data_IF_072485754423
#
_entry.id   IF_072485754423
#
_cell.length_a   1.000
_cell.length_b   1.000
_cell.length_c   1.000
_cell.angle_alpha   90.00
_cell.angle_beta   90.00
_cell.angle_gamma   90.00
#
_symmetry.space_group_name_H-M   'P 1'
#
loop_
_entity.id
_entity.type
_entity.pdbx_description
1 polymer ?
#
# COMPACT_ATOMS: atom_id res chain seq x y z
N UNK A 1 22.07 -3.67 0.36
CA UNK A 1 20.78 -4.02 0.87
C UNK A 1 19.89 -3.49 0.31
N UNK A 2 18.26 -4.47 0.88
CA UNK A 2 17.84 -4.53 -0.50
C UNK A 2 16.47 -4.09 0.05
N UNK A 3 15.25 -3.29 -0.56
CA UNK A 3 14.51 -2.80 -0.34
C UNK A 3 13.37 -3.22 -1.83
N UNK A 4 12.20 -3.40 -0.35
CA UNK A 4 11.01 -4.56 -1.04
C UNK A 4 9.46 -3.49 -1.67
N UNK A 5 9.50 -2.38 -1.88
CA UNK A 5 8.60 -1.53 -2.10
C UNK A 5 8.35 -1.53 -3.34
N UNK A 6 6.83 -1.06 -3.34
CA UNK A 6 6.39 -1.33 -4.74
C UNK A 6 7.56 -0.19 -5.74
N UNK A 7 7.98 -0.72 -7.28
CA UNK A 7 8.66 0.21 -8.14
C UNK A 7 8.61 1.52 -7.56
N UNK A 8 7.31 2.23 -8.19
CA UNK A 8 7.01 3.85 -7.82
C UNK A 8 7.30 4.36 -6.35
N UNK A 9 7.41 3.39 -5.60
CA UNK A 9 7.32 3.91 -4.28
C UNK A 9 8.71 3.67 -3.54
N UNK A 10 10.08 3.19 -4.38
CA UNK A 10 11.36 3.08 -4.04
C UNK A 10 11.55 4.09 -3.99
N UNK A 11 11.86 5.18 -4.62
CA UNK A 11 12.40 6.41 -4.49
C UNK A 11 13.14 6.97 -3.70
N UNK A 12 11.81 7.54 -2.52
CA UNK A 12 11.90 8.07 -0.84
C UNK A 12 13.11 7.12 -0.28
N UNK A 13 12.95 6.01 0.30
CA UNK A 13 13.40 4.69 1.25
C UNK A 13 14.66 4.71 0.56
N UNK A 14 15.38 4.65 -0.91
CA UNK A 14 16.22 4.10 -1.50
C UNK A 14 17.04 5.59 -1.39
N UNK A 15 17.04 6.87 -1.40
CA UNK A 15 16.97 7.82 -1.51
C UNK A 15 17.97 8.00 0.48
N UNK A 16 17.30 7.74 1.32
CA UNK A 16 17.13 7.92 2.72
C UNK A 16 18.14 6.83 2.95
N UNK A 17 18.43 5.44 1.95
CA UNK A 17 19.29 4.85 2.61
C UNK A 17 20.52 5.10 1.59
N UNK A 18 20.72 5.51 0.76
CA UNK A 18 21.94 5.83 -0.14
C UNK A 18 22.51 6.76 0.66
N UNK A 19 21.64 8.07 1.21
CA UNK A 19 22.32 9.32 2.10
C UNK A 19 22.91 8.83 3.24
N UNK A 20 23.06 7.56 3.68
CA UNK A 20 23.54 6.84 5.02
C UNK A 20 24.52 6.11 4.35
N UNK A 21 25.02 5.64 3.18
CA UNK A 21 25.80 5.32 2.88
C UNK A 21 25.50 3.59 2.23
N UNK A 22 24.39 3.34 2.26
CA UNK A 22 23.93 1.97 2.05
C UNK A 22 23.95 1.59 0.39
N UNK A 23 24.63 0.97 -0.45
CA UNK A 23 24.27 0.49 -1.45
C UNK A 23 22.39 -0.72 -1.59
N UNK A 24 22.04 0.48 -2.32
CA UNK A 24 20.48 -0.12 -2.50
C UNK A 24 20.71 -1.02 -3.70
N UNK A 25 19.64 -2.32 -3.30
CA UNK A 25 19.10 -2.58 -4.49
C UNK A 25 17.77 -3.44 -4.31
N UNK A 26 17.00 -3.04 -5.58
CA UNK A 26 15.43 -2.99 -5.34
C UNK A 26 14.89 -4.32 -5.66
N UNK A 27 14.03 -4.38 -4.78
CA UNK A 27 13.34 -5.94 -4.83
C UNK A 27 11.91 -5.74 -4.62
N UNK A 28 11.44 -5.03 -6.17
CA UNK A 28 9.96 -4.75 -5.83
C UNK A 28 8.77 -6.24 -5.60
N UNK A 29 8.85 -6.34 -4.86
CA UNK A 29 7.81 -7.55 -4.08
C UNK A 29 6.37 -6.93 -4.32
N UNK A 30 5.82 -5.97 -4.81
CA UNK A 30 4.47 -5.57 -4.99
C UNK A 30 4.08 -5.19 -6.36
N UNK A 31 3.01 -5.36 -7.05
CA UNK A 31 2.88 -4.94 -8.58
C UNK A 31 0.90 -4.75 -7.86
N UNK A 32 1.02 -2.89 -8.56
CA UNK A 32 -0.35 -2.71 -8.59
C UNK A 32 -0.98 -2.94 -9.88
N UNK A 33 -2.18 -3.62 -9.71
CA UNK A 33 -2.59 -3.95 -11.32
C UNK A 33 -4.16 -4.05 -11.19
N UNK A 34 -4.84 -4.36 -12.30
CA UNK A 34 -6.47 -4.79 -12.50
C UNK A 34 -6.91 -5.53 -11.15
N UNK A 35 -7.69 -4.95 -11.08
CA UNK A 35 -9.09 -6.33 -9.97
C UNK A 35 -9.28 -7.27 -10.98
N UNK A 36 -9.35 -8.43 -10.54
CA UNK A 36 -10.03 -9.62 -11.25
C UNK A 36 -11.21 -9.19 -12.64
N UNK A 37 -12.03 -8.59 -11.79
CA UNK A 37 -13.48 -8.12 -12.46
C UNK A 37 -13.16 -6.68 -12.41
N UNK A 38 -13.62 -5.83 -13.64
CA UNK A 38 -13.88 -4.15 -13.67
C UNK A 38 -15.51 -4.38 -13.24
N UNK A 39 -16.42 -5.16 -13.80
CA UNK A 39 -17.88 -5.04 -13.81
C UNK A 39 -18.59 -4.13 -12.88
N UNK A 40 -18.12 -4.71 -11.61
CA UNK A 40 -19.11 -4.16 -9.91
C UNK A 40 -18.49 -2.84 -9.65
N UNK A 41 -17.04 -2.57 -10.21
CA UNK A 41 -16.58 -0.92 -10.36
C UNK A 41 -17.76 -0.30 -11.47
N UNK A 42 -17.54 -0.42 -12.93
CA UNK A 42 -18.13 0.23 -13.77
C UNK A 42 -19.53 0.31 -13.55
N UNK A 43 -20.17 -0.73 -12.95
CA UNK A 43 -22.19 -0.65 -12.68
C UNK A 43 -22.25 0.65 -11.89
N UNK A 44 -21.17 0.62 -10.68
CA UNK A 44 -21.12 1.63 -9.83
C UNK A 44 -21.08 3.09 -10.74
N UNK A 45 -19.75 3.29 -10.88
CA UNK A 45 -19.65 4.31 -11.74
C UNK A 45 -20.36 4.64 -12.62
N UNK A 46 -20.88 4.18 -13.36
CA UNK A 46 -22.60 4.62 -14.27
C UNK A 46 -23.29 5.01 -13.43
N UNK A 47 -23.62 4.74 -12.34
CA UNK A 47 -24.61 4.86 -11.46
C UNK A 47 -24.51 5.95 -10.50
N UNK A 48 -23.07 6.90 -10.48
CA UNK A 48 -22.31 7.66 -9.88
C UNK A 48 -23.33 8.89 -9.08
N UNK A 49 -24.30 9.36 -9.68
CA UNK A 49 -25.30 10.14 -9.04
C UNK A 49 -26.10 9.87 -8.19
N UNK A 50 -26.05 8.67 -8.03
CA UNK A 50 -26.75 8.05 -6.79
C UNK A 50 -25.84 7.73 -5.33
N UNK A 51 -25.23 8.46 -5.54
CA UNK A 51 -24.07 8.52 -4.77
C UNK A 51 -24.03 9.72 -3.96
N UNK A 52 -23.97 9.81 -2.65
CA UNK A 52 -23.42 11.08 -1.69
C UNK A 52 -21.90 11.39 -1.66
N UNK A 53 -21.19 9.99 -1.55
CA UNK A 53 -20.04 10.27 -1.01
C UNK A 53 -19.00 8.86 -1.40
N UNK A 54 -18.02 9.31 -2.05
CA UNK A 54 -17.14 8.64 -2.61
C UNK A 54 -15.66 8.67 -1.66
N UNK A 55 -15.38 7.66 -1.29
CA UNK A 55 -14.58 7.37 -0.27
C UNK A 55 -13.05 7.15 -0.62
N UNK A 56 -11.95 7.58 -0.90
CA UNK A 56 -10.92 6.75 -1.24
C UNK A 56 -9.65 6.43 0.01
N UNK A 57 -9.92 5.71 0.26
CA UNK A 57 -8.55 5.24 0.71
C UNK A 57 -7.08 4.98 0.92
N UNK A 58 -6.67 5.33 -0.81
CA UNK A 58 -5.66 5.03 -1.02
C UNK A 58 -5.48 6.06 -2.64
N UNK A 59 -4.80 6.47 -2.97
CA UNK A 59 -4.20 6.86 -4.16
C UNK A 59 -4.20 5.87 -5.28
N UNK A 60 -4.16 5.06 -4.75
CA UNK A 60 -4.13 3.66 -6.26
C UNK A 60 -5.53 3.76 -6.63
N UNK A 61 -6.61 3.67 -5.70
CA UNK A 61 -8.06 3.87 -5.54
C UNK A 61 -8.77 4.74 -6.85
N UNK A 62 -7.91 6.07 -6.32
CA UNK A 62 -8.16 7.17 -7.17
C UNK A 62 -7.91 7.22 -8.30
N UNK A 63 -6.65 7.06 -8.69
CA UNK A 63 -6.13 6.50 -9.87
C UNK A 63 -6.79 5.48 -11.35
N UNK A 64 -7.64 4.64 -10.20
CA UNK A 64 -7.87 3.29 -10.99
C UNK A 64 -9.41 3.58 -11.39
N UNK A 65 -10.21 4.67 -10.69
CA UNK A 65 -11.39 5.25 -10.25
C UNK A 65 -11.36 6.70 -11.57
N UNK A 66 -10.82 7.13 -11.81
CA UNK A 66 -10.27 8.10 -13.04
C UNK A 66 -9.91 7.09 -13.72
N UNK A 67 -9.38 6.57 -14.45
CA UNK A 67 -8.88 5.68 -15.47
C UNK A 67 -10.42 5.11 -15.94
N UNK A 68 -11.39 4.76 -15.03
CA UNK A 68 -12.83 3.54 -15.59
C UNK A 68 -13.20 5.04 -15.73
N UNK A 69 -13.45 5.75 -15.24
CA UNK A 69 -14.34 7.24 -15.98
C UNK A 69 -13.94 7.74 -17.26
N UNK A 70 -12.79 8.01 -17.47
CA UNK A 70 -12.10 8.51 -18.28
C UNK A 70 -12.74 7.53 -19.83
N UNK A 71 -12.93 6.08 -19.59
CA UNK A 71 -13.34 5.00 -20.54
C UNK A 71 -14.57 5.73 -20.69
N UNK A 72 -15.67 6.12 -19.35
CA UNK A 72 -16.56 6.11 -19.93
C UNK A 72 -17.05 7.53 -20.26
N UNK A 73 -15.87 8.26 -20.51
CA UNK A 73 -16.27 10.01 -21.12
C UNK A 73 -16.44 10.45 -19.95
N UNK A 74 -16.27 10.58 -18.62
CA UNK A 74 -16.59 11.31 -17.65
C UNK A 74 -14.66 11.18 -16.84
N UNK A 75 -14.79 11.99 -15.61
CA UNK A 75 -13.70 12.14 -15.23
C UNK A 75 -13.98 12.76 -13.50
N UNK A 76 -13.71 12.43 -12.26
CA UNK A 76 -13.41 12.92 -11.32
C UNK A 76 -13.64 14.42 -11.06
N UNK A 77 -12.54 15.66 -11.75
CA UNK A 77 -13.13 16.96 -11.77
C UNK A 77 -14.53 17.43 -12.50
N UNK A 78 -14.80 16.74 -13.39
CA UNK A 78 -16.15 17.11 -13.03
C UNK A 78 -17.48 16.27 -12.69
N UNK A 79 -17.57 15.40 -11.62
CA UNK A 79 -17.95 14.96 -10.54
C UNK A 79 -19.67 15.42 -10.80
N UNK A 80 -20.54 14.92 -10.69
CA UNK A 80 -22.19 15.36 -10.02
C UNK A 80 -21.64 16.62 -8.77
N UNK A 81 -22.19 17.62 -8.52
CA UNK A 81 -22.45 18.49 -7.55
C UNK A 81 -22.67 18.06 -6.38
N UNK A 82 -23.79 16.95 -6.32
CA UNK A 82 -23.87 16.21 -4.85
C UNK A 82 -23.24 15.23 -4.96
N UNK A 83 -22.26 14.71 -5.70
CA UNK A 83 -21.17 13.55 -4.82
C UNK A 83 -20.11 14.43 -4.48
N UNK A 84 -19.70 14.49 -2.73
CA UNK A 84 -19.09 14.30 -2.15
C UNK A 84 -17.99 13.48 -1.99
N UNK A 85 -16.26 14.04 -2.48
CA UNK A 85 -15.24 13.20 -2.41
C UNK A 85 -14.45 13.23 -0.46
N UNK A 86 -14.39 12.25 -0.33
CA UNK A 86 -13.50 12.31 1.01
C UNK A 86 -12.25 11.17 0.55
N UNK A 87 -11.11 11.37 1.10
CA UNK A 87 -9.96 10.97 1.31
C UNK A 87 -9.14 10.78 2.36
N UNK A 88 -8.56 9.73 2.74
CA UNK A 88 -8.12 9.00 4.32
C UNK A 88 -7.11 9.87 4.29
N UNK A 89 -5.97 9.67 3.58
CA UNK A 89 -4.71 10.31 3.58
C UNK A 89 -3.96 11.19 2.62
N UNK A 90 -3.32 12.27 3.04
CA UNK A 90 -2.58 13.32 2.37
C UNK A 90 -2.26 12.98 0.62
N UNK A 91 -1.37 12.10 0.47
CA UNK A 91 -1.46 11.73 -0.53
C UNK A 91 -2.27 11.20 -1.52
N UNK A 92 -3.65 10.44 -0.95
CA UNK A 92 -4.52 10.73 -1.79
C UNK A 92 -5.32 11.73 -2.42
N UNK A 93 -5.22 12.52 -1.03
CA UNK A 93 -6.20 14.19 -1.67
C UNK A 93 -4.79 14.63 -2.78
N UNK A 94 -3.86 14.44 -2.54
CA UNK A 94 -2.88 15.16 -3.17
C UNK A 94 -2.89 14.56 -5.00
N UNK A 95 -3.33 13.07 -4.98
CA UNK A 95 -3.31 12.71 -6.25
C UNK A 95 -4.91 12.90 -6.80
N UNK A 96 -5.81 13.63 -6.46
CA UNK A 96 -7.24 13.92 -6.25
C UNK A 96 -6.97 16.00 -6.73
N UNK A 97 -6.27 15.99 -6.43
CA UNK A 97 -5.43 17.44 -6.57
C UNK A 97 -4.96 17.59 -8.39
N UNK A 98 -4.26 16.34 -8.10
CA UNK A 98 -3.29 16.78 -9.54
C UNK A 98 -4.15 16.24 -10.86
N UNK A 99 -5.16 15.46 -10.33
CA UNK A 99 -6.51 15.19 -11.27
C UNK A 99 -7.24 15.94 -11.74
N UNK A 100 -7.38 17.65 -10.56
CA UNK A 100 -8.28 18.66 -10.91
C UNK A 100 -9.57 18.11 -10.01
N UNK A 101 -9.61 17.51 -9.22
CA UNK A 101 -10.36 16.79 -8.51
C UNK A 101 -9.85 17.36 -6.75
N UNK A 102 -10.99 17.78 -6.27
CA UNK A 102 -11.18 18.48 -4.80
C UNK A 102 -11.10 17.47 -4.16
N UNK A 103 -10.91 16.83 -2.58
CA UNK A 103 -11.59 16.32 -1.98
C UNK A 103 -12.46 16.90 -0.76
N UNK A 104 -13.84 17.23 -0.57
CA UNK A 104 -14.34 17.95 0.51
C UNK A 104 -13.89 17.70 1.48
N UNK A 105 -13.31 16.19 2.33
CA UNK A 105 -13.55 16.17 3.54
C UNK A 105 -12.16 15.54 3.46
N UNK A 106 -11.19 15.80 4.47
CA UNK A 106 -9.82 14.72 4.71
C UNK A 106 -9.68 14.72 6.47
N UNK A 107 -9.49 13.51 6.87
CA UNK A 107 -9.45 13.64 8.08
C UNK A 107 -8.06 14.50 9.31
N UNK A 108 -8.07 14.91 10.26
CA UNK A 108 -7.36 15.62 11.15
C UNK A 108 -5.85 14.80 11.00
N UNK A 109 -6.59 13.77 11.25
CA UNK A 109 -5.04 12.31 11.45
C UNK A 109 -5.73 11.83 10.57
N UNK A 110 -4.13 11.14 9.23
CA UNK A 110 -4.28 10.41 8.04
C UNK A 110 -4.74 9.24 8.25
N UNK A 111 -5.90 8.51 9.07
CA UNK A 111 -5.98 7.06 8.86
C UNK A 111 -7.58 7.07 9.05
N UNK A 112 -8.25 5.80 8.76
CA UNK A 112 -9.43 5.81 8.84
C UNK A 112 -10.10 5.85 10.39
N UNK A 113 -9.69 5.63 11.48
CA UNK A 113 -10.53 5.76 12.54
C UNK A 113 -10.74 7.25 12.53
N UNK A 114 -9.25 7.88 12.02
CA UNK A 114 -9.67 9.87 12.22
C UNK A 114 -10.89 10.14 11.45
N UNK A 115 -10.56 9.42 9.69
CA UNK A 115 -12.17 9.92 9.30
C UNK A 115 -13.16 9.50 9.66
N UNK A 116 -13.60 8.26 10.29
CA UNK A 116 -14.80 7.70 11.09
C UNK A 116 -15.34 8.79 12.42
N UNK A 117 -14.42 8.90 12.74
CA UNK A 117 -14.61 10.34 14.40
C UNK A 117 -14.66 11.32 13.91
N UNK A 118 -14.39 11.93 12.37
CA UNK A 118 -15.11 13.00 12.01
C UNK A 118 -15.41 13.57 10.99
N UNK A 119 -16.04 12.57 10.56
CA UNK A 119 -16.77 12.18 9.00
C UNK A 119 -18.01 12.93 9.33
N UNK A 120 -18.36 14.42 8.46
CA UNK A 120 -19.27 15.45 8.41
C UNK A 120 -20.80 15.23 8.37
N UNK A 121 -20.97 13.78 8.18
CA UNK A 121 -22.35 13.69 8.00
C UNK A 121 -22.54 12.29 8.34
N UNK A 122 -23.10 11.34 8.96
CA UNK A 122 -23.44 10.16 9.21
C UNK A 122 -25.12 9.72 9.63
N UNK A 123 -25.34 8.48 9.21
CA UNK A 123 -26.72 8.23 8.90
C UNK A 123 -27.55 7.72 7.72
N UNK A 124 -28.93 7.28 8.15
CA UNK A 124 -29.51 6.78 7.51
C UNK A 124 -29.98 7.73 5.99
N UNK A 125 -30.24 6.63 5.11
CA UNK A 125 -30.35 7.31 3.93
C UNK A 125 -28.72 8.15 3.01
N UNK A 126 -27.88 8.09 3.58
CA UNK A 126 -26.97 8.34 2.70
C UNK A 126 -26.36 6.67 1.57
N UNK A 127 -26.14 6.98 0.66
CA UNK A 127 -25.13 5.81 0.18
C UNK A 127 -23.80 6.36 -0.15
N UNK A 128 -23.01 5.60 0.01
CA UNK A 128 -21.11 5.67 -0.23
C UNK A 128 -20.67 4.52 -0.94
N UNK A 129 -19.50 5.14 -1.97
CA UNK A 129 -18.93 3.94 -2.57
C UNK A 129 -17.38 4.24 -2.49
N UNK A 130 -17.14 2.94 -2.17
CA UNK A 130 -15.61 2.60 -1.48
C UNK A 130 -15.13 2.20 -2.14
N UNK A 131 -14.20 2.52 -3.19
CA UNK A 131 -12.75 1.75 -4.23
C UNK A 131 -12.17 1.43 -3.12
N UNK A 132 -12.00 0.12 -3.20
CA UNK A 132 -10.31 -0.27 -2.69
C UNK A 132 -9.45 -1.64 -3.36
N UNK A 133 -8.87 -2.04 -2.38
CA UNK A 133 -7.94 -2.94 -3.00
C UNK A 133 -8.49 -4.47 -2.89
N UNK A 134 -8.97 -5.34 -4.04
CA UNK A 134 -9.52 -6.70 -4.02
C UNK A 134 -9.12 -7.20 -2.98
N UNK A 135 -7.80 -7.71 -2.48
CA UNK A 135 -7.86 -8.59 -1.39
C UNK A 135 -6.95 -7.80 0.01
N UNK A 136 -7.48 -8.21 0.83
CA UNK A 136 -6.36 -7.88 2.25
C UNK A 136 -6.72 -6.25 2.48
N UNK A 137 -7.61 -5.60 2.17
CA UNK A 137 -8.13 -4.42 2.43
C UNK A 137 -8.54 -4.66 4.50
N UNK A 138 -8.63 -3.42 4.89
CA UNK A 138 -9.33 -3.36 6.05
C UNK A 138 -10.97 -3.15 5.67
N UNK A 139 -11.70 -3.63 6.52
CA UNK A 139 -13.38 -3.23 6.53
C UNK A 139 -13.76 -2.14 7.53
N UNK A 140 -12.75 -1.62 8.25
CA UNK A 140 -13.17 -1.04 9.36
C UNK A 140 -14.20 0.43 8.52
N UNK A 141 -13.90 1.09 7.76
CA UNK A 141 -14.37 1.64 7.05
C UNK A 141 -16.07 1.32 6.45
N UNK A 142 -16.41 0.45 6.40
CA UNK A 142 -17.30 -0.07 5.54
C UNK A 142 -18.13 -0.73 6.50
N UNK A 143 -17.66 -1.04 7.98
CA UNK A 143 -18.64 -1.53 8.91
C UNK A 143 -18.89 -0.59 9.32
N UNK A 144 -18.12 0.64 10.08
CA UNK A 144 -18.45 1.97 10.77
C UNK A 144 -19.52 2.53 10.53
N UNK A 145 -19.06 3.04 8.89
CA UNK A 145 -20.40 3.77 7.96
C UNK A 145 -21.29 2.77 8.12
N UNK A 146 -21.47 1.30 7.93
CA UNK A 146 -22.61 0.63 7.84
C UNK A 146 -23.73 0.34 9.16
N UNK A 147 -22.78 0.20 10.24
CA UNK A 147 -23.19 0.24 11.80
C UNK A 147 -23.74 1.89 11.99
N UNK A 148 -23.55 3.00 11.15
CA UNK A 148 -24.24 4.01 11.16
C UNK A 148 -25.15 4.11 10.49
N UNK A 149 -25.91 3.06 9.77
CA UNK A 149 -26.61 3.10 8.79
C UNK A 149 -26.45 3.80 7.46
N UNK A 150 -25.82 3.92 7.49
CA UNK A 150 -25.05 4.37 5.71
C UNK A 150 -25.52 2.71 4.79
N UNK A 151 -25.62 3.25 3.82
CA UNK A 151 -25.59 2.10 2.22
C UNK A 151 -24.03 2.28 1.88
N UNK A 152 -23.45 1.25 2.28
CA UNK A 152 -22.05 1.41 1.69
C UNK A 152 -21.90 0.30 0.88
N UNK A 153 -21.39 0.96 -0.34
CA UNK A 153 -20.81 0.19 -1.61
C UNK A 153 -19.69 -0.16 -1.37
N UNK A 154 -19.30 -0.99 -1.38
CA UNK A 154 -17.21 -1.56 -1.35
C UNK A 154 -17.24 -2.34 -3.22
N UNK A 155 -16.06 -1.74 -3.37
CA UNK A 155 -15.63 -2.22 -4.85
C UNK A 155 -14.28 -2.45 -5.14
N UNK A 156 -14.10 -3.54 -5.93
CA UNK A 156 -12.98 -3.58 -6.12
C UNK A 156 -12.26 -2.85 -6.80
N UNK A 157 -11.04 -2.13 -7.01
CA UNK A 157 -10.57 -1.03 -7.86
C UNK A 157 -9.25 -1.50 -8.50
N UNK A 158 -8.39 -2.43 -7.87
CA UNK A 158 -7.28 -2.43 -8.12
C UNK A 158 -7.01 -3.77 -7.27
N UNK A 159 -6.10 -4.14 -7.74
CA UNK A 159 -4.93 -5.45 -6.48
C UNK A 159 -3.86 -5.44 -6.79
N UNK A 160 -3.61 -5.83 -5.11
CA UNK A 160 -1.62 -6.09 -4.92
C UNK A 160 -1.57 -7.54 -5.13
N UNK A 161 -0.85 -7.33 -6.26
CA UNK A 161 -0.27 -8.80 -6.78
C UNK A 161 1.33 -8.98 -6.14
N UNK A 162 1.68 -10.35 -6.07
CA UNK A 162 3.08 -10.80 -6.34
C UNK A 162 3.76 -10.61 -7.37
N UNK A 163 4.81 -9.87 -8.02
CA UNK A 163 5.42 -9.87 -8.81
C UNK A 163 5.59 -11.31 -9.71
N UNK A 164 5.75 -11.87 -10.95
CA UNK A 164 6.04 -13.06 -11.25
C UNK A 164 7.67 -13.47 -11.67
N UNK A 165 8.42 -12.82 -11.09
CA UNK A 165 10.08 -13.22 -10.69
C UNK A 165 10.70 -11.47 -9.73
N UNK A 166 11.45 -11.82 -9.70
CA UNK A 166 12.76 -10.49 -8.77
C UNK A 166 13.82 -10.42 -9.88
N UNK A 167 14.16 -9.29 -9.87
CA UNK A 167 15.15 -8.67 -10.36
C UNK A 167 16.45 -9.42 -10.50
N UNK A 168 16.81 -9.82 -11.67
CA UNK A 168 18.21 -10.43 -11.60
C UNK A 168 19.60 -10.50 -11.06
N UNK A 169 19.70 -8.87 -10.88
CA UNK A 169 20.67 -8.17 -10.29
C UNK A 169 20.61 -8.52 -8.56
N UNK A 170 19.19 -8.59 -8.10
CA UNK A 170 19.14 -8.64 -6.49
C UNK A 170 19.09 -10.23 -6.46
N UNK A 171 18.25 -10.76 -7.42
CA UNK A 171 19.06 -12.87 -7.23
C UNK A 171 20.54 -12.83 -7.05
N UNK A 172 21.58 -12.54 -8.36
CA UNK A 172 22.84 -12.32 -8.50
C UNK A 172 23.44 -11.84 -6.83
N UNK A 173 22.90 -10.89 -6.46
CA UNK A 173 23.64 -10.49 -4.79
C UNK A 173 23.22 -11.61 -3.82
N UNK A 174 22.12 -12.31 -3.63
CA UNK A 174 21.32 -13.01 -2.66
C UNK A 174 22.16 -14.13 -2.77
N UNK A 175 22.90 -14.91 -4.09
CA UNK A 175 23.21 -15.52 -4.66
C UNK A 175 24.81 -15.94 -4.08
N UNK A 176 25.28 -14.80 -4.08
CA UNK A 176 26.64 -14.28 -3.91
C UNK A 176 27.03 -14.03 -2.57
N UNK A 177 25.61 -13.99 -1.79
CA UNK A 177 25.94 -13.65 -0.30
C UNK A 177 26.15 -12.24 -0.17
N UNK A 178 26.18 -11.10 -0.92
CA UNK A 178 26.77 -9.74 -0.97
C UNK A 178 25.49 -8.97 -0.64
N UNK A 179 24.34 -9.93 0.15
CA UNK A 179 23.43 -8.96 1.03
C UNK A 179 23.49 -8.72 2.66
N UNK A 180 23.47 -7.27 2.79
CA UNK A 180 24.12 -7.46 4.20
C UNK A 180 22.20 -7.15 4.87
N UNK A 181 21.17 -6.66 4.38
CA UNK A 181 20.16 -6.41 4.81
C UNK A 181 18.89 -6.33 4.03
N UNK A 182 17.85 -7.04 4.85
CA UNK A 182 16.19 -6.91 3.46
C UNK A 182 15.54 -5.86 4.47
N UNK A 183 15.04 -4.88 3.85
CA UNK A 183 14.30 -3.81 4.96
C UNK A 183 12.59 -4.25 4.09
N UNK A 184 11.56 -4.16 5.19
CA UNK A 184 10.11 -4.23 5.01
C UNK A 184 9.54 -3.38 5.28
N UNK A 185 8.53 -2.76 4.03
CA UNK A 185 7.48 -1.59 4.73
C UNK A 185 6.47 -1.97 4.90
N UNK A 186 6.10 -3.35 4.81
CA UNK A 186 4.82 -3.92 5.11
C UNK A 186 4.72 -5.44 5.11
N UNK A 187 3.44 -6.27 6.14
CA UNK A 187 3.71 -7.41 6.04
C UNK A 187 3.67 -8.34 4.83
N UNK A 188 2.84 -7.78 3.59
CA UNK A 188 2.67 -8.00 1.95
C UNK A 188 3.94 -8.39 1.51
N UNK A 189 4.67 -7.24 1.29
CA UNK A 189 5.99 -7.05 1.06
C UNK A 189 6.83 -8.37 1.65
N UNK A 190 6.14 -8.47 3.35
CA UNK A 190 7.66 -10.09 3.51
C UNK A 190 7.12 -11.00 2.83
N UNK A 191 5.83 -11.07 2.80
CA UNK A 191 4.66 -12.60 2.22
C UNK A 191 5.40 -12.56 0.54
N UNK A 192 5.17 -11.73 -0.06
CA UNK A 192 5.91 -11.93 -1.38
C UNK A 192 6.92 -11.78 -1.68
N UNK A 193 7.94 -12.00 -0.98
CA UNK A 193 9.74 -11.75 -0.75
C UNK A 193 9.59 -12.98 -0.53
N UNK A 194 9.14 -13.76 -0.02
CA UNK A 194 9.32 -15.24 0.76
C UNK A 194 8.95 -15.99 -0.45
N UNK A 195 7.62 -15.56 -0.81
CA UNK A 195 7.39 -16.24 -2.73
C UNK A 195 8.37 -15.97 -3.52
N UNK A 196 8.65 -14.73 -3.76
CA UNK A 196 9.86 -14.85 -4.52
C UNK A 196 11.37 -15.32 -4.74
N UNK A 197 11.70 -15.89 -3.57
CA UNK A 197 12.80 -16.67 -2.94
C UNK A 197 12.60 -17.82 -2.89
N UNK A 198 11.55 -18.25 -2.54
CA UNK A 198 10.66 -19.84 -3.37
C UNK A 198 11.08 -20.03 -4.71
N UNK A 199 10.32 -19.59 -5.34
CA UNK A 199 9.98 -19.69 -6.86
C UNK A 199 11.28 -19.58 -7.39
N UNK A 200 12.34 -18.21 -6.88
CA UNK A 200 13.59 -18.14 -7.50
C UNK A 200 14.54 -19.57 -7.19
N UNK A 201 14.91 -19.90 -6.11
CA UNK A 201 15.89 -20.61 -5.17
C UNK A 201 15.58 -21.96 -4.90
N UNK A 202 14.07 -22.54 -4.73
CA UNK A 202 13.70 -23.37 -4.62
C UNK A 202 13.49 -23.59 -2.63
N UNK A 203 13.33 -24.99 -2.38
CA UNK A 203 13.39 -25.12 -0.82
C UNK A 203 14.17 -24.56 0.37
N UNK A 204 15.11 -24.57 -0.62
CA UNK A 204 16.55 -23.99 0.40
C UNK A 204 16.57 -22.56 0.31
N UNK A 205 16.02 -21.79 -0.13
CA UNK A 205 15.57 -20.33 -0.15
C UNK A 205 16.80 -19.74 0.93
N UNK A 206 16.05 -20.13 2.27
CA UNK A 206 16.42 -19.52 3.62
C UNK A 206 18.08 -19.40 3.53
N UNK A 207 18.50 -20.36 3.57
CA UNK A 207 19.91 -20.20 2.90
C UNK A 207 20.70 -19.15 2.36
N UNK A 208 20.06 -18.63 1.54
CA UNK A 208 20.50 -17.52 0.98
C UNK A 208 20.25 -16.38 2.14
N UNK A 209 19.68 -16.50 2.62
CA UNK A 209 19.64 -15.34 3.86
C UNK A 209 20.64 -15.73 5.44
N UNK A 210 21.51 -16.20 4.72
CA UNK A 210 22.41 -16.69 6.17
C UNK A 210 23.22 -15.34 6.36
N UNK A 211 23.11 -14.75 7.72
CA UNK A 211 23.64 -13.28 8.03
C UNK A 211 22.73 -11.53 7.71
N UNK A 212 22.13 -11.67 6.70
CA UNK A 212 21.33 -11.31 5.93
C UNK A 212 20.58 -10.98 7.13
N UNK A 213 20.26 -9.52 7.30
CA UNK A 213 19.14 -8.88 8.42
C UNK A 213 18.24 -8.56 7.96
N UNK A 214 16.99 -8.90 8.70
CA UNK A 214 15.47 -8.64 8.51
C UNK A 214 15.17 -7.07 9.59
N UNK A 215 14.61 -6.66 8.70
CA UNK A 215 14.76 -5.21 9.08
C UNK A 215 13.17 -4.90 9.07
N UNK A 216 12.04 -4.85 9.84
CA UNK A 216 10.46 -3.99 9.52
C UNK A 216 10.64 -2.69 9.80
N UNK A 217 9.70 -2.38 9.35
CA UNK A 217 8.81 -0.89 9.64
C UNK A 217 8.05 -0.85 10.86
N UNK A 218 7.53 -1.87 11.26
CA UNK A 218 6.54 -1.68 12.47
C UNK A 218 6.13 -2.83 13.12
N UNK A 219 5.74 -3.38 14.20
CA UNK A 219 5.05 -4.50 14.92
C UNK A 219 3.94 -5.57 14.06
N UNK A 220 3.34 -4.37 12.91
CA UNK A 220 2.72 -5.40 12.12
C UNK A 220 3.52 -6.59 10.90
N UNK A 221 4.19 -5.73 10.37
CA UNK A 221 5.30 -6.18 9.76
C UNK A 221 6.30 -7.34 10.06
N UNK A 222 6.61 -6.79 11.21
CA UNK A 222 7.49 -7.76 12.31
C UNK A 222 6.62 -8.93 12.69
N UNK A 223 5.26 -9.08 12.30
CA UNK A 223 5.05 -10.17 13.05
C UNK A 223 4.80 -11.49 11.56
N UNK A 224 4.80 -10.29 10.49
CA UNK A 224 5.01 -11.43 9.00
C UNK A 224 6.05 -11.54 8.80
N UNK A 225 6.89 -10.65 9.32
CA UNK A 225 8.55 -11.39 9.11
C UNK A 225 9.35 -12.44 9.64
N UNK A 226 8.37 -12.57 10.87
CA UNK A 226 8.97 -13.94 11.68
C UNK A 226 8.40 -15.05 10.99
N UNK A 227 6.76 -14.92 10.64
CA UNK A 227 6.25 -15.76 10.25
C UNK A 227 6.71 -16.05 8.81
N UNK A 228 7.13 -15.44 8.32
CA UNK A 228 7.88 -15.94 6.60
C UNK A 228 9.38 -16.26 6.92
N UNK A 229 10.22 -15.55 7.75
CA UNK A 229 11.80 -15.57 7.71
C UNK A 229 12.55 -16.70 9.12
N UNK A 230 11.00 -16.81 10.06
CA UNK A 230 11.43 -17.28 11.61
C UNK A 230 12.66 -15.88 12.34
N UNK A 231 12.75 -14.57 11.69
CA UNK A 231 12.90 -13.67 12.84
C UNK A 231 12.74 -12.13 12.26
N UNK A 232 12.85 -11.14 13.26
CA UNK A 232 13.20 -9.84 12.46
C UNK A 232 14.92 -9.14 13.38
N UNK A 233 15.65 -8.85 12.98
CA UNK A 233 16.65 -8.39 13.45
C UNK A 233 16.14 -6.85 14.22
N UNK A 234 15.85 -5.76 13.43
CA UNK A 234 15.51 -4.62 13.76
C UNK A 234 13.85 -3.95 13.51
N UNK A 235 13.24 -3.25 14.23
CA UNK A 235 12.10 -2.65 14.04
C UNK A 235 12.65 -1.15 13.80
N UNK A 236 12.03 -0.56 13.05
CA UNK A 236 11.86 1.05 12.98
C UNK A 236 11.01 2.31 13.94
N UNK A 237 11.64 2.95 14.82
CA UNK A 237 10.51 3.72 15.28
C UNK A 237 11.62 4.83 15.17
N UNK A 238 11.00 5.69 14.64
CA UNK A 238 8.85 5.66 14.18
C UNK A 238 9.04 4.84 13.08
N UNK A 239 7.80 4.43 13.09
CA UNK A 239 7.51 3.67 12.27
C UNK A 239 6.86 4.16 10.89
N UNK A 240 8.15 4.90 10.30
CA UNK A 240 7.63 5.47 8.87
C UNK A 240 9.54 5.37 8.30
N UNK A 241 9.22 5.53 7.42
CA UNK A 241 10.87 5.62 5.94
C UNK A 241 11.93 6.02 7.04
N UNK A 242 12.02 7.02 7.39
CA UNK A 242 13.19 7.65 8.52
C UNK A 242 13.33 6.65 9.31
N UNK A 243 12.41 6.10 10.27
CA UNK A 243 12.83 5.27 11.56
C UNK A 243 13.28 4.24 11.24
N UNK A 244 12.76 3.33 9.32
CA UNK A 244 13.16 2.40 9.13
C UNK A 244 14.90 2.17 8.33
N UNK A 245 15.03 3.44 7.84
CA UNK A 245 16.63 3.77 7.53
C UNK A 245 17.50 4.05 8.64
N UNK A 246 16.70 4.54 9.95
CA UNK A 246 17.38 4.61 10.88
C UNK A 246 17.85 3.42 11.59
N UNK A 247 16.96 1.86 11.50
CA UNK A 247 17.10 1.24 12.35
C UNK A 247 17.81 0.36 11.27
N UNK A 248 17.63 0.50 9.84
CA UNK A 248 18.70 -0.04 8.99
C UNK A 248 20.29 -0.05 9.41
N UNK A 249 20.62 1.21 9.60
CA UNK A 249 21.73 2.06 9.51
C UNK A 249 22.52 1.26 11.01
N UNK A 250 21.94 0.73 12.04
CA UNK A 250 22.32 0.84 13.22
C UNK A 250 22.33 -0.83 13.28
N UNK A 251 21.45 -1.75 12.63
CA UNK A 251 21.49 -3.02 12.50
C UNK A 251 22.78 -3.15 11.98
N UNK A 252 23.53 -2.76 10.97
CA UNK A 252 25.10 -2.60 10.21
C UNK A 252 26.31 -2.36 11.06
N UNK A 253 25.78 -1.45 11.79
CA UNK A 253 26.83 -0.82 12.93
C UNK A 253 27.20 -1.86 13.83
N UNK A 254 25.66 -2.61 14.43
CA UNK A 254 26.13 -3.57 15.10
C UNK A 254 26.83 -4.88 15.25
N UNK A 255 26.95 -5.28 13.62
CA UNK A 255 27.88 -6.78 12.80
C UNK A 255 28.93 -6.37 12.77
N UNK A 256 29.61 -5.36 12.83
CA UNK A 256 31.36 -4.96 12.63
C UNK A 256 31.78 -5.18 13.98
#
# INVERSE_FOLDING_TARGET
MIVTRAAEQQGAARQLLEQRGAKVLDLPALVIGPPDQWGPLDDALEELDSFHWLVFSSANGVEAVEQRLQRLGRCLARRPSSLKIAAVGRKTALVLEQLGAEADFIPPRFVADSLIEHFPVSGWGLKMLLPRVQSGGRTVLADAFGEAGVRVVEVAAYESRCPSSMPEITADALNKGSVDAIAFSSGKTAEHTALLLEQRFGQGWSERLDGVKIISIGPQTSRTCRACFGRVDAEADPHDLEGLAEACSQAMQKGS
#
